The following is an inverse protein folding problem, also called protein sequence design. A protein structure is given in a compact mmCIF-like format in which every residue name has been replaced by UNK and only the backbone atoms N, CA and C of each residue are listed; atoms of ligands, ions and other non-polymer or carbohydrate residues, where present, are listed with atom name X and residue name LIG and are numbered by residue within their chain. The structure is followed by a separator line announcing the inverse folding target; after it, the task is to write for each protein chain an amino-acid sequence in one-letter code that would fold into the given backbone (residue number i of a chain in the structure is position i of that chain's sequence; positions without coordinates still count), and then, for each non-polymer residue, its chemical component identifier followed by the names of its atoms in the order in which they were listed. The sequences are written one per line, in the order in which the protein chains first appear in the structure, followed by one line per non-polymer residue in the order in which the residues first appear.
data_IF_492704521876
#
_entry.id   IF_492704521876
#
_cell.length_a   1.000
_cell.length_b   1.000
_cell.length_c   1.000
_cell.angle_alpha   90.00
_cell.angle_beta   90.00
_cell.angle_gamma   90.00
#
_symmetry.space_group_name_H-M   'P 1'
#
loop_
_entity.id
_entity.type
_entity.pdbx_description
1 polymer ?
#
# COMPACT_ATOMS: atom_id res chain seq x y z
N UNK A 1 -11.36 9.83 56.17
CA UNK A 1 -11.77 8.30 56.48
C UNK A 1 -13.07 8.09 55.28
N UNK A 2 -13.35 7.50 54.36
CA UNK A 2 -14.36 7.20 53.37
C UNK A 2 -14.89 5.24 52.96
N UNK A 3 -15.60 4.58 53.21
CA UNK A 3 -15.83 3.47 53.64
C UNK A 3 -15.97 2.64 52.22
N UNK A 4 -15.84 1.36 52.67
CA UNK A 4 -15.76 0.29 51.00
C UNK A 4 -17.07 0.21 50.40
N UNK A 5 -16.85 0.26 48.86
CA UNK A 5 -17.81 -0.38 48.34
C UNK A 5 -16.96 -1.41 47.43
N UNK A 6 -17.07 -2.85 48.19
CA UNK A 6 -16.97 -3.34 47.29
C UNK A 6 -18.35 -4.09 46.06
N UNK A 7 -17.92 -4.22 44.92
CA UNK A 7 -19.26 -4.47 44.32
C UNK A 7 -18.01 -5.98 43.13
N UNK A 8 -17.88 -7.16 43.52
CA UNK A 8 -17.39 -8.23 43.07
C UNK A 8 -18.81 -8.25 41.87
N UNK A 9 -18.56 -8.06 40.84
CA UNK A 9 -19.39 -8.82 39.67
C UNK A 9 -18.36 -9.71 38.73
N UNK A 10 -18.68 -10.56 38.99
CA UNK A 10 -18.16 -11.74 38.04
C UNK A 10 -19.10 -12.07 36.74
N UNK A 11 -18.76 -11.32 36.05
CA UNK A 11 -19.72 -11.83 34.24
C UNK A 11 -18.41 -12.56 33.60
N UNK A 12 -18.38 -13.45 33.56
CA UNK A 12 -17.96 -14.86 32.76
C UNK A 12 -18.86 -14.41 31.58
N UNK A 13 -17.75 -14.25 30.55
CA UNK A 13 -18.29 -13.98 28.80
C UNK A 13 -17.66 -14.55 28.28
N UNK A 14 -17.86 -16.01 28.05
CA UNK A 14 -17.35 -17.21 27.32
C UNK A 14 -17.44 -17.23 25.68
N UNK A 15 -16.36 -17.59 25.34
CA UNK A 15 -15.96 -18.12 23.99
C UNK A 15 -16.74 -17.09 23.08
N UNK A 16 -15.92 -16.17 21.92
CA UNK A 16 -16.00 -16.31 20.26
C UNK A 16 -14.72 -16.35 20.16
N UNK A 17 -14.97 -17.92 19.85
CA UNK A 17 -13.68 -18.81 19.38
C UNK A 17 -13.93 -18.03 17.73
N UNK A 18 -12.72 -17.71 17.97
CA UNK A 18 -12.50 -16.94 16.13
C UNK A 18 -12.50 -18.28 14.97
N UNK A 19 -13.82 -18.06 14.37
CA UNK A 19 -13.47 -18.40 12.92
C UNK A 19 -13.17 -16.96 12.51
N UNK A 20 -11.98 -16.98 12.04
CA UNK A 20 -11.10 -15.61 11.34
C UNK A 20 -11.37 -16.51 9.96
N UNK A 21 -12.38 -16.37 9.16
CA UNK A 21 -12.42 -16.63 8.17
C UNK A 21 -11.52 -15.71 6.75
N UNK A 22 -10.89 -16.94 6.80
CA UNK A 22 -9.71 -17.11 5.13
C UNK A 22 -10.43 -16.54 4.52
N UNK A 23 -11.05 -15.18 4.57
CA UNK A 23 -11.48 -14.29 3.13
C UNK A 23 -10.01 -14.50 2.17
N UNK A 24 -10.38 -15.04 0.70
CA UNK A 24 -9.12 -14.50 -0.22
C UNK A 24 -9.09 -13.48 -0.35
N UNK A 25 -7.60 -13.02 -0.08
CA UNK A 25 -6.78 -11.71 -0.59
C UNK A 25 -7.60 -11.55 -1.82
N UNK A 26 -8.58 -11.01 -2.35
CA UNK A 26 -9.01 -10.29 -3.41
C UNK A 26 -7.58 -9.45 -3.62
N UNK A 27 -6.91 -10.34 -4.81
CA UNK A 27 -6.08 -9.56 -6.01
C UNK A 27 -6.99 -7.93 -5.95
N UNK A 28 -6.44 -6.82 -4.86
CA UNK A 28 -7.09 -5.48 -5.11
C UNK A 28 -6.19 -5.11 -7.03
N UNK A 29 -7.35 -5.56 -8.23
CA UNK A 29 -7.26 -4.74 -9.52
C UNK A 29 -6.75 -3.25 -9.07
N UNK A 30 -5.38 -3.23 -8.65
CA UNK A 30 -5.28 -1.79 -8.82
C UNK A 30 -5.06 -0.71 -9.61
N UNK A 31 -6.74 -0.18 -9.54
CA UNK A 31 -6.97 0.71 -10.47
C UNK A 31 -5.98 1.83 -10.70
N UNK A 32 -5.85 2.09 -12.02
CA UNK A 32 -4.45 2.95 -12.44
C UNK A 32 -4.29 3.87 -11.35
N UNK A 33 -3.43 4.56 -10.68
CA UNK A 33 -3.48 5.62 -9.83
C UNK A 33 -2.87 6.65 -11.01
N UNK A 34 -3.33 7.80 -11.31
CA UNK A 34 -3.02 8.69 -12.11
C UNK A 34 -1.75 9.48 -11.88
N UNK A 35 -1.92 9.69 -10.08
CA UNK A 35 -0.46 10.52 -9.59
C UNK A 35 0.52 9.56 -9.85
N UNK A 36 0.79 8.59 -9.22
CA UNK A 36 1.79 7.53 -9.87
C UNK A 36 2.16 7.60 -11.03
N UNK A 37 1.52 7.16 -12.62
CA UNK A 37 1.51 7.34 -13.28
C UNK A 37 2.36 8.68 -13.93
N UNK A 38 1.68 9.65 -13.44
CA UNK A 38 2.34 10.93 -13.73
C UNK A 38 3.53 11.41 -13.00
N UNK A 39 3.75 10.97 -11.75
CA UNK A 39 5.27 10.57 -11.35
C UNK A 39 6.26 10.18 -12.00
N UNK A 40 5.96 8.84 -12.73
CA UNK A 40 6.79 8.05 -13.65
C UNK A 40 7.29 8.56 -14.76
N UNK A 41 6.32 9.19 -15.46
CA UNK A 41 6.22 9.90 -16.70
C UNK A 41 7.51 11.04 -16.68
N UNK A 42 6.76 12.22 -15.42
CA UNK A 42 7.62 12.93 -15.34
C UNK A 42 9.38 12.53 -14.88
N UNK A 43 10.11 11.57 -14.62
CA UNK A 43 11.07 11.07 -13.64
C UNK A 43 12.02 10.54 -15.40
N UNK A 44 11.28 9.75 -15.90
CA UNK A 44 11.51 9.25 -17.24
C UNK A 44 11.74 11.18 -18.01
N UNK A 45 11.07 11.97 -18.47
CA UNK A 45 11.17 12.87 -18.93
C UNK A 45 12.08 13.80 -18.95
N UNK A 46 12.32 13.75 -17.16
CA UNK A 46 13.68 14.54 -16.91
C UNK A 46 14.67 13.79 -17.57
N UNK A 47 15.24 12.39 -17.28
CA UNK A 47 16.24 11.64 -17.56
C UNK A 47 16.41 11.41 -18.90
N UNK A 48 15.64 11.97 -19.79
CA UNK A 48 15.70 11.96 -21.50
C UNK A 48 16.30 13.49 -21.25
N UNK A 49 15.90 14.35 -20.68
CA UNK A 49 16.16 16.08 -20.95
C UNK A 49 17.47 16.05 -20.28
N UNK A 50 18.10 15.02 -19.54
CA UNK A 50 19.43 14.98 -19.18
C UNK A 50 19.23 15.87 -17.43
N UNK A 51 18.50 16.20 -16.95
CA UNK A 51 17.85 16.92 -16.01
C UNK A 51 18.27 16.38 -14.56
N UNK A 52 18.46 15.09 -14.60
CA UNK A 52 18.98 13.66 -13.57
C UNK A 52 20.01 12.76 -14.00
N UNK A 53 20.52 12.20 -13.42
CA UNK A 53 21.66 11.03 -13.56
C UNK A 53 21.80 10.30 -13.07
N UNK A 54 21.33 9.19 -13.30
CA UNK A 54 21.53 8.29 -11.97
C UNK A 54 22.53 7.47 -12.36
N UNK A 55 23.49 6.54 -11.18
CA UNK A 55 24.41 6.03 -10.85
C UNK A 55 24.37 4.40 -12.14
N UNK A 56 22.96 4.17 -11.65
CA UNK A 56 22.60 2.68 -12.21
C UNK A 56 21.28 3.12 -13.60
N UNK A 57 21.09 2.47 -14.41
CA UNK A 57 20.03 2.73 -15.65
C UNK A 57 18.87 2.33 -14.64
N UNK A 58 17.69 3.59 -14.78
CA UNK A 58 16.70 3.15 -13.75
C UNK A 58 15.55 2.41 -14.39
N UNK A 59 14.98 2.43 -15.67
CA UNK A 59 14.41 2.30 -16.54
C UNK A 59 14.05 0.76 -15.88
N UNK A 60 14.51 -0.46 -15.15
CA UNK A 60 13.76 -1.50 -15.38
C UNK A 60 13.13 -1.29 -13.68
N UNK A 61 13.40 -0.38 -12.98
CA UNK A 61 12.37 -0.15 -11.67
C UNK A 61 11.50 0.87 -11.97
N UNK A 62 11.46 1.65 -13.42
CA UNK A 62 10.55 2.39 -13.64
C UNK A 62 9.15 1.37 -14.36
N UNK A 63 9.86 0.53 -15.09
CA UNK A 63 9.29 -0.36 -15.46
C UNK A 63 8.32 -1.10 -14.83
N UNK A 64 9.19 -2.00 -14.06
CA UNK A 64 8.37 -2.66 -13.07
C UNK A 64 7.64 -1.77 -12.21
N UNK A 65 7.54 -0.65 -11.89
CA UNK A 65 6.82 0.19 -10.62
C UNK A 65 5.54 0.74 -11.84
N UNK A 66 5.67 0.83 -12.95
CA UNK A 66 4.37 0.98 -13.79
C UNK A 66 3.95 0.09 -14.34
N UNK A 67 4.14 -1.12 -13.94
CA UNK A 67 3.45 -2.40 -14.41
C UNK A 67 2.48 -3.28 -13.08
N UNK A 68 3.38 -2.73 -11.68
CA UNK A 68 2.58 -2.53 -10.69
C UNK A 68 1.31 -2.08 -10.55
N UNK A 69 1.53 -0.48 -10.80
CA UNK A 69 0.28 0.36 -11.12
C UNK A 69 -0.51 0.65 -12.20
N UNK A 70 -0.71 -0.39 -13.07
CA UNK A 70 -1.07 -0.62 -14.70
C UNK A 70 -1.02 1.10 -15.06
N UNK A 71 0.16 1.34 -15.09
CA UNK A 71 0.61 2.31 -15.82
C UNK A 71 1.16 2.61 -17.19
N UNK A 72 0.25 3.05 -18.44
CA UNK A 72 1.31 3.14 -19.75
C UNK A 72 1.94 4.45 -19.44
N UNK A 73 3.34 4.08 -19.50
CA UNK A 73 4.21 5.58 -19.89
C UNK A 73 5.38 5.67 -21.36
N UNK A 74 5.29 6.70 -21.94
CA UNK A 74 5.53 6.75 -22.97
C UNK A 74 7.24 6.64 -23.04
N UNK A 75 7.80 6.02 -23.50
CA UNK A 75 9.58 5.30 -24.31
C UNK A 75 10.02 4.65 -22.58
N UNK A 76 8.94 3.87 -21.84
CA UNK A 76 9.66 2.72 -20.98
C UNK A 76 9.01 1.18 -22.21
#
# INVERSE_FOLDING_TARGET
MLPARSLASSAAAAAVAGLFLLAPAAAADTAPDPCTCAAIQRDVDAYRRGEVQYFVDPTPAWRAEAEQNGCTISGL
#
